data_IF_573633622057
#
_entry.id   IF_573633622057
#
_cell.length_a   1.000
_cell.length_b   1.000
_cell.length_c   1.000
_cell.angle_alpha   90.00
_cell.angle_beta   90.00
_cell.angle_gamma   90.00
#
_symmetry.space_group_name_H-M   'P 1'
#
loop_
_entity.id
_entity.type
_entity.pdbx_description
1 polymer ?
#
# COMPACT_ATOMS: atom_id res chain seq x y z
N UNK A 1 -16.71 51.35 -19.87
CA UNK A 1 -15.49 50.63 -19.34
C UNK A 1 -15.41 49.93 -17.87
N UNK A 2 -16.12 48.67 -18.07
CA UNK A 2 -16.49 48.23 -17.41
C UNK A 2 -15.20 46.68 -17.34
N UNK A 3 -14.37 47.05 -15.71
CA UNK A 3 -13.00 46.69 -15.35
C UNK A 3 -14.21 44.83 -14.72
N UNK A 4 -13.34 43.84 -15.27
CA UNK A 4 -13.96 42.67 -14.99
C UNK A 4 -12.64 41.92 -13.80
N UNK A 5 -12.79 41.27 -12.30
CA UNK A 5 -12.16 41.19 -11.18
C UNK A 5 -11.27 39.99 -11.91
N UNK A 6 -10.06 39.82 -11.10
CA UNK A 6 -9.33 38.77 -11.69
C UNK A 6 -9.37 38.29 -10.18
N UNK A 7 -10.25 36.93 -9.88
CA UNK A 7 -10.02 36.02 -8.96
C UNK A 7 -8.99 34.76 -9.71
N UNK A 8 -7.81 35.10 -9.28
CA UNK A 8 -6.80 34.48 -9.48
C UNK A 8 -6.74 32.98 -8.33
N UNK A 9 -7.56 32.08 -8.47
CA UNK A 9 -7.81 30.82 -7.53
C UNK A 9 -6.46 29.94 -7.83
N UNK A 10 -5.92 29.89 -6.97
CA UNK A 10 -4.47 29.05 -6.79
C UNK A 10 -5.10 27.74 -6.77
N UNK A 11 -5.21 27.10 -8.10
CA UNK A 11 -5.08 25.55 -8.01
C UNK A 11 -4.09 25.17 -7.82
N UNK A 12 -3.66 24.38 -6.53
CA UNK A 12 -3.15 23.92 -5.96
C UNK A 12 -3.50 22.15 -7.15
N UNK A 13 -3.36 22.24 -8.25
CA UNK A 13 -4.01 21.38 -9.17
C UNK A 13 -2.95 20.38 -8.79
N UNK A 14 -2.59 19.32 -8.13
CA UNK A 14 -1.72 18.19 -8.33
C UNK A 14 -2.71 17.03 -9.12
N UNK A 15 -3.44 17.55 -10.70
CA UNK A 15 -3.97 17.20 -11.15
C UNK A 15 -3.19 16.54 -12.20
N UNK A 16 -2.49 15.06 -11.92
CA UNK A 16 -2.08 14.13 -12.82
C UNK A 16 -3.51 14.09 -13.86
N UNK A 17 -2.73 15.09 -15.05
CA UNK A 17 -3.39 15.11 -16.28
C UNK A 17 -2.55 13.55 -17.12
N UNK A 18 -3.34 12.70 -17.20
CA UNK A 18 -3.05 11.91 -18.05
C UNK A 18 -4.52 10.80 -18.59
N UNK A 19 -4.75 11.59 -20.00
CA UNK A 19 -5.23 10.50 -20.81
C UNK A 19 -4.68 8.97 -21.16
N UNK A 20 -4.65 8.23 -20.22
CA UNK A 20 -4.42 6.99 -19.94
C UNK A 20 -5.40 5.99 -18.96
N UNK A 21 -6.00 4.66 -19.67
CA UNK A 21 -7.53 4.01 -19.76
C UNK A 21 -7.64 3.75 -18.26
N UNK A 22 -8.84 3.36 -18.13
CA UNK A 22 -9.32 3.37 -16.93
C UNK A 22 -8.83 2.48 -16.08
N UNK A 23 -8.26 3.29 -15.04
CA UNK A 23 -7.37 2.10 -13.96
C UNK A 23 -8.40 2.06 -12.28
N UNK A 24 -7.94 0.57 -11.92
CA UNK A 24 -8.70 0.55 -10.37
C UNK A 24 -7.69 0.45 -9.46
N UNK A 25 -7.71 1.06 -8.34
CA UNK A 25 -6.84 1.08 -7.14
C UNK A 25 -7.64 0.59 -5.97
N UNK A 26 -6.65 -0.52 -5.72
CA UNK A 26 -6.98 -1.55 -4.33
C UNK A 26 -6.18 -0.94 -3.27
N UNK A 27 -6.70 -0.79 -2.05
CA UNK A 27 -6.00 -0.76 -0.74
C UNK A 27 -6.01 -1.67 0.50
N UNK A 28 -4.93 -2.37 0.56
CA UNK A 28 -4.88 -3.38 1.73
C UNK A 28 -3.78 -2.80 2.75
N UNK A 29 -4.66 -2.78 4.19
CA UNK A 29 -3.80 -3.07 5.22
C UNK A 29 -3.33 -4.41 5.46
N UNK A 30 -1.78 -5.01 6.04
CA UNK A 30 -1.36 -5.75 6.03
C UNK A 30 -1.08 -6.25 7.55
N UNK A 31 -1.69 -6.79 8.45
CA UNK A 31 -0.86 -7.20 9.41
C UNK A 31 0.05 -8.20 9.78
N UNK A 32 0.74 -8.97 11.03
CA UNK A 32 1.54 -9.84 10.77
C UNK A 32 0.97 -11.48 11.10
N UNK A 33 -0.58 -11.27 11.09
CA UNK A 33 -0.87 -12.71 10.40
C UNK A 33 -1.36 -12.65 8.58
N UNK A 34 -0.92 -12.05 8.20
CA UNK A 34 -0.76 -11.96 6.45
C UNK A 34 0.58 -12.38 6.04
N UNK A 35 1.43 -12.53 7.08
CA UNK A 35 2.96 -13.13 6.63
C UNK A 35 2.85 -15.17 6.66
N UNK A 36 3.41 -15.65 5.65
CA UNK A 36 3.55 -16.71 5.74
C UNK A 36 4.90 -17.33 5.31
N UNK A 37 5.39 -18.51 6.90
CA UNK A 37 3.88 -18.77 7.88
C UNK A 37 4.03 -18.17 8.54
N UNK A 38 2.64 -18.34 9.31
CA UNK A 38 1.57 -16.97 10.14
C UNK A 38 2.42 -16.86 11.49
N UNK A 39 3.06 -15.86 11.89
CA UNK A 39 3.85 -15.43 13.35
C UNK A 39 2.88 -16.15 14.42
N UNK A 40 3.78 -16.12 15.36
CA UNK A 40 2.52 -16.22 16.37
C UNK A 40 1.81 -15.41 17.39
N UNK A 41 1.13 -15.56 18.20
CA UNK A 41 -0.14 -15.01 18.71
C UNK A 41 0.80 -13.74 20.07
N UNK A 42 0.80 -12.90 19.26
CA UNK A 42 1.28 -11.16 20.21
C UNK A 42 2.66 -11.12 19.21
N UNK A 43 2.64 -11.56 17.76
CA UNK A 43 3.65 -10.53 16.75
C UNK A 43 3.10 -9.63 16.56
N UNK A 44 4.35 -8.27 16.62
CA UNK A 44 4.27 -6.98 15.91
C UNK A 44 4.39 -7.56 14.47
N UNK A 45 4.24 -5.88 13.43
CA UNK A 45 4.47 -5.76 12.31
C UNK A 45 3.20 -4.67 11.72
N UNK A 46 3.47 -3.75 10.78
CA UNK A 46 2.33 -3.58 9.87
C UNK A 46 2.81 -3.58 8.52
N UNK A 47 2.07 -3.11 7.77
CA UNK A 47 2.43 -2.61 6.06
C UNK A 47 1.36 -2.41 5.80
N UNK A 48 1.39 -1.86 3.90
CA UNK A 48 0.03 -1.98 2.80
C UNK A 48 0.23 -2.41 1.62
N UNK A 49 -0.22 -2.63 1.38
CA UNK A 49 0.02 -2.82 -0.37
C UNK A 49 -1.29 -1.98 -1.32
N UNK A 50 -0.84 -1.49 -2.03
CA UNK A 50 -1.50 -0.78 -3.36
C UNK A 50 -1.55 -1.42 -4.54
N UNK A 51 -2.74 -2.09 -5.03
CA UNK A 51 -2.73 -2.65 -6.37
C UNK A 51 -3.17 -2.00 -7.15
N UNK A 52 -2.73 -1.49 -8.85
CA UNK A 52 -3.56 -1.18 -9.53
C UNK A 52 -3.46 -2.24 -10.73
N UNK A 53 -4.82 -2.20 -11.19
CA UNK A 53 -5.57 -2.97 -12.16
C UNK A 53 -5.38 -2.06 -13.38
N UNK A 54 -4.63 -1.69 -14.11
CA UNK A 54 -4.99 -1.47 -15.57
C UNK A 54 -5.19 -2.36 -16.64
N UNK A 55 -6.18 -2.31 -18.05
CA UNK A 55 -6.72 -3.22 -18.58
C UNK A 55 -6.79 -4.75 -17.91
N UNK A 56 -5.42 -5.24 -18.30
CA UNK A 56 -4.49 -6.72 -18.33
C UNK A 56 -4.10 -6.91 -17.38
N UNK A 57 -3.34 -6.01 -16.77
CA UNK A 57 -2.07 -5.52 -15.57
C UNK A 57 -2.10 -5.50 -14.12
N UNK A 58 -2.07 -6.00 -13.50
CA UNK A 58 -2.10 -5.72 -12.12
C UNK A 58 -1.00 -5.44 -11.33
N UNK A 59 -0.31 -4.34 -11.24
CA UNK A 59 0.68 -3.83 -10.50
C UNK A 59 0.66 -3.73 -8.72
N UNK A 60 0.98 -4.51 -8.30
CA UNK A 60 1.32 -4.72 -6.37
C UNK A 60 2.53 -4.01 -5.97
N UNK A 61 2.22 -2.87 -5.78
CA UNK A 61 3.72 -2.09 -4.74
C UNK A 61 2.79 -2.29 -3.12
N UNK A 62 4.11 -2.50 -2.29
CA UNK A 62 3.59 -2.18 -1.36
C UNK A 62 4.64 -2.75 -0.24
N UNK A 63 4.59 -2.54 1.05
CA UNK A 63 5.56 -2.81 1.95
C UNK A 63 5.36 -3.48 3.13
N UNK A 64 5.74 -4.18 4.10
CA UNK A 64 5.71 -4.76 5.32
C UNK A 64 7.13 -4.67 5.95
N UNK A 65 6.68 -4.02 6.89
CA UNK A 65 7.99 -3.79 7.82
C UNK A 65 7.89 -3.80 9.40
N UNK A 66 8.88 -4.38 10.09
CA UNK A 66 8.76 -4.12 12.13
C UNK A 66 8.06 -5.31 12.23
N UNK A 67 8.11 -6.98 11.69
CA UNK A 67 7.86 -7.94 11.84
C UNK A 67 9.10 -8.36 13.02
N UNK A 68 8.37 -8.44 14.31
CA UNK A 68 8.48 -9.02 15.45
C UNK A 68 8.34 -9.66 15.92
N UNK A 69 8.46 -11.06 16.17
CA UNK A 69 7.96 -12.08 16.88
C UNK A 69 8.56 -12.67 17.75
N UNK A 70 8.20 -13.39 18.65
CA UNK A 70 8.98 -14.04 19.71
C UNK A 70 9.33 -14.96 18.92
N UNK A 71 10.47 -15.66 18.58
CA UNK A 71 10.87 -16.36 17.65
C UNK A 71 10.68 -17.76 18.26
N UNK A 72 9.83 -18.17 17.63
CA UNK A 72 9.17 -20.03 18.00
C UNK A 72 10.61 -20.61 18.41
N UNK A 73 11.65 -20.78 19.32
CA UNK A 73 12.56 -21.31 19.26
C UNK A 73 13.00 -22.88 19.36
N UNK A 74 11.48 -23.42 19.28
CA UNK A 74 11.09 -24.93 18.94
C UNK A 74 11.23 -25.31 17.59
N UNK A 75 11.90 -24.19 16.41
CA UNK A 75 11.77 -23.98 14.90
C UNK A 75 13.49 -24.01 14.83
N UNK A 76 14.05 -24.07 15.65
CA UNK A 76 15.37 -23.85 15.70
C UNK A 76 16.24 -24.79 15.90
N UNK A 77 15.73 -26.42 15.70
CA UNK A 77 16.08 -27.49 15.80
C UNK A 77 15.59 -27.97 14.38
N UNK A 78 16.30 -27.80 13.50
CA UNK A 78 16.18 -28.62 12.44
C UNK A 78 15.59 -30.32 12.45
N UNK A 79 15.29 -30.85 11.70
CA UNK A 79 14.93 -31.92 11.52
C UNK A 79 15.98 -32.94 11.77
N UNK A 80 16.40 -34.12 12.83
CA UNK A 80 16.99 -34.77 13.10
C UNK A 80 16.24 -36.20 12.27
#
# INVERSE_FOLDING_TARGET
MISALAIISCSKESSTTQPSKPYSVFKATLSPQNEVPQPCQGATGSGSATAILQEDVLILSGSFSGLHDTVFTGLLGGIL
#
